data_IF_854519240045
#
_entry.id   IF_854519240045
#
_cell.length_a   1.000
_cell.length_b   1.000
_cell.length_c   1.000
_cell.angle_alpha   90.00
_cell.angle_beta   90.00
_cell.angle_gamma   90.00
#
_symmetry.space_group_name_H-M   'P 1'
#
loop_
_entity.id
_entity.type
_entity.pdbx_description
1 polymer ?
#
# COMPACT_ATOMS: atom_id res chain seq x y z
N UNK A 1 4.71 6.40 -19.50
CA UNK A 1 4.04 5.87 -20.00
C UNK A 1 2.65 5.47 -19.89
N UNK A 2 1.26 6.03 -19.81
CA UNK A 2 0.19 5.17 -20.07
C UNK A 2 -0.61 4.18 -21.36
N UNK A 3 -0.67 3.24 -20.24
CA UNK A 3 -0.92 2.14 -21.23
C UNK A 3 -2.22 2.30 -22.05
N UNK A 4 -2.02 1.76 -23.44
CA UNK A 4 -3.39 2.09 -24.36
C UNK A 4 -4.45 1.81 -23.53
N UNK A 5 -4.89 0.76 -22.91
CA UNK A 5 -6.13 0.56 -22.39
C UNK A 5 -6.71 1.31 -21.07
N UNK A 6 -5.06 1.96 -20.23
CA UNK A 6 -5.90 2.70 -19.21
C UNK A 6 -6.17 4.38 -19.81
N UNK A 7 -5.54 4.61 -20.99
CA UNK A 7 -5.44 5.78 -22.19
C UNK A 7 -6.86 6.80 -21.90
N UNK A 8 -7.93 5.71 -22.62
CA UNK A 8 -9.14 6.24 -23.27
C UNK A 8 -9.92 6.79 -21.62
N UNK A 9 -9.89 6.18 -20.81
CA UNK A 9 -10.40 6.57 -19.55
C UNK A 9 -9.41 7.71 -18.86
N UNK A 10 -8.16 8.20 -18.82
CA UNK A 10 -7.18 9.11 -18.36
C UNK A 10 -7.76 10.21 -19.16
N UNK A 11 -7.85 10.15 -20.63
CA UNK A 11 -8.08 11.61 -21.24
C UNK A 11 -9.87 11.46 -21.24
N UNK A 12 -10.82 11.11 -20.92
CA UNK A 12 -12.05 10.98 -20.39
C UNK A 12 -12.09 11.61 -19.17
N UNK A 13 -10.97 11.60 -18.36
CA UNK A 13 -11.27 12.00 -16.76
C UNK A 13 -10.92 13.51 -16.95
N UNK A 14 -10.04 13.69 -17.54
CA UNK A 14 -9.04 15.11 -18.03
C UNK A 14 -10.20 15.56 -18.50
N UNK A 15 -11.17 15.40 -19.58
CA UNK A 15 -11.79 16.26 -20.22
C UNK A 15 -13.01 16.21 -19.20
N UNK A 16 -13.59 15.51 -18.25
CA UNK A 16 -14.58 15.67 -17.51
C UNK A 16 -13.94 17.02 -16.53
N UNK A 17 -12.42 16.84 -15.67
CA UNK A 17 -12.14 17.55 -15.19
C UNK A 17 -11.82 19.38 -15.65
N UNK A 18 -11.54 19.38 -16.63
CA UNK A 18 -11.76 20.59 -17.86
C UNK A 18 -12.80 21.16 -17.91
N UNK A 19 -14.37 20.54 -17.73
CA UNK A 19 -15.61 21.11 -18.13
C UNK A 19 -15.90 21.75 -16.19
N UNK A 20 -15.25 20.67 -15.24
CA UNK A 20 -15.75 21.44 -14.35
C UNK A 20 -14.81 22.15 -13.21
N UNK A 21 -15.13 23.58 -13.28
CA UNK A 21 -14.60 24.73 -12.60
C UNK A 21 -14.12 24.45 -11.69
N UNK A 22 -14.56 24.04 -10.39
CA UNK A 22 -13.72 23.11 -9.28
C UNK A 22 -12.93 22.78 -9.08
N UNK A 23 -12.19 21.80 -10.68
CA UNK A 23 -11.12 21.39 -10.71
C UNK A 23 -10.21 21.83 -11.44
N UNK A 24 -9.01 21.95 -10.44
CA UNK A 24 -7.56 22.39 -10.85
C UNK A 24 -6.89 21.64 -11.46
N UNK A 25 -6.67 20.57 -11.00
CA UNK A 25 -5.55 19.88 -11.93
C UNK A 25 -5.89 18.52 -11.43
N UNK A 26 -5.64 17.49 -12.75
CA UNK A 26 -5.62 15.77 -12.77
C UNK A 26 -3.72 15.39 -12.97
N UNK A 27 -3.57 14.91 -11.67
CA UNK A 27 -2.25 14.24 -11.57
C UNK A 27 -2.65 12.45 -11.79
N UNK A 28 -1.15 12.04 -12.71
CA UNK A 28 -1.49 10.64 -12.87
C UNK A 28 -0.30 9.84 -11.72
N UNK A 29 -0.56 9.26 -10.53
CA UNK A 29 0.42 8.30 -9.55
C UNK A 29 0.83 7.11 -10.08
N UNK A 30 1.10 6.05 -8.56
CA UNK A 30 1.39 4.83 -8.58
C UNK A 30 2.29 4.64 -9.93
N UNK A 31 2.13 3.43 -10.82
CA UNK A 31 2.68 2.59 -11.84
C UNK A 31 3.07 3.42 -13.16
N UNK A 32 2.45 4.69 -13.21
CA UNK A 32 2.23 4.99 -14.71
C UNK A 32 3.63 6.45 -13.78
N UNK A 33 3.08 7.55 -12.55
CA UNK A 33 4.55 8.18 -12.59
C UNK A 33 5.79 7.05 -12.18
N UNK A 34 6.34 5.51 -11.72
CA UNK A 34 7.20 4.92 -11.38
C UNK A 34 7.88 4.99 -12.99
N UNK A 35 6.86 4.79 -14.12
CA UNK A 35 6.94 4.30 -15.46
C UNK A 35 6.88 2.49 -15.81
N UNK A 36 6.25 2.17 -14.59
CA UNK A 36 6.27 0.81 -14.55
C UNK A 36 5.00 0.10 -14.71
N UNK A 37 3.92 0.88 -15.37
CA UNK A 37 3.03 0.44 -15.91
C UNK A 37 2.89 -0.61 -17.19
N UNK A 38 1.67 -1.31 -16.86
CA UNK A 38 1.69 -2.69 -17.79
C UNK A 38 0.22 -3.12 -17.86
N UNK A 39 -0.20 -4.39 -18.53
CA UNK A 39 -1.62 -4.31 -18.71
C UNK A 39 -2.38 -4.83 -17.46
N UNK A 40 -1.86 -4.75 -16.19
CA UNK A 40 -2.14 -5.46 -15.23
C UNK A 40 -2.65 -4.17 -14.34
N UNK A 41 -1.94 -2.92 -14.34
CA UNK A 41 -2.02 -2.13 -13.93
C UNK A 41 -3.20 -0.85 -13.79
N UNK A 42 -3.55 -0.92 -12.66
CA UNK A 42 -4.80 0.44 -12.29
C UNK A 42 -4.03 1.48 -12.86
N UNK A 43 -5.07 2.78 -12.58
CA UNK A 43 -4.88 4.10 -13.19
C UNK A 43 -4.85 5.14 -11.57
N UNK A 44 -4.04 5.38 -10.91
CA UNK A 44 -4.07 6.07 -10.00
C UNK A 44 -4.12 7.61 -10.62
N UNK A 45 -5.59 8.17 -10.25
CA UNK A 45 -5.53 9.64 -10.40
C UNK A 45 -6.05 10.11 -8.97
N UNK A 46 -5.25 11.73 -9.10
CA UNK A 46 -5.10 12.67 -8.40
C UNK A 46 -6.06 13.96 -9.31
N UNK A 47 -6.99 14.46 -8.17
CA UNK A 47 -8.09 15.28 -8.76
C UNK A 47 -7.78 16.63 -7.66
N UNK A 48 -7.09 17.23 -7.86
CA UNK A 48 -7.26 18.70 -7.23
C UNK A 48 -8.02 19.49 -7.67
N UNK A 49 -9.15 19.56 -6.57
CA UNK A 49 -9.97 20.92 -6.60
C UNK A 49 -9.85 22.24 -5.19
N UNK A 50 -10.65 22.95 -5.48
CA UNK A 50 -10.52 23.95 -4.81
C UNK A 50 -11.08 23.57 -3.39
N UNK A 51 -10.17 24.50 -2.57
CA UNK A 51 -10.24 24.27 -1.41
C UNK A 51 -11.95 23.99 -0.33
N UNK A 52 -12.75 24.68 -0.97
CA UNK A 52 -14.17 25.49 -0.42
C UNK A 52 -15.09 24.21 -1.36
N UNK A 53 -14.87 23.19 -2.45
CA UNK A 53 -15.52 22.61 -3.01
C UNK A 53 -15.32 21.18 -2.99
N UNK A 54 -14.21 21.20 -2.57
CA UNK A 54 -13.84 19.66 -2.56
C UNK A 54 -14.85 18.45 -1.76
N UNK A 55 -15.71 19.03 -0.54
CA UNK A 55 -16.60 18.57 -0.08
C UNK A 55 -17.44 17.86 -0.87
N UNK A 56 -18.00 19.19 -2.20
CA UNK A 56 -19.02 19.00 -3.00
C UNK A 56 -18.24 17.64 -3.83
N UNK A 57 -17.43 17.99 -4.25
CA UNK A 57 -16.88 17.10 -5.21
C UNK A 57 -16.80 15.75 -4.85
N UNK A 58 -16.46 15.32 -3.31
CA UNK A 58 -16.21 14.29 -3.09
C UNK A 58 -17.56 13.43 -2.70
N UNK A 59 -18.63 14.28 -2.52
CA UNK A 59 -19.93 13.88 -2.70
C UNK A 59 -20.87 13.43 -3.93
N UNK A 60 -20.51 13.80 -5.23
CA UNK A 60 -20.34 13.98 -6.08
C UNK A 60 -19.67 12.80 -7.37
N UNK A 61 -18.95 12.46 -6.35
CA UNK A 61 -17.56 11.44 -7.27
C UNK A 61 -17.88 10.41 -7.70
N UNK A 62 -19.36 9.79 -7.29
CA UNK A 62 -19.68 8.01 -8.01
C UNK A 62 -20.40 9.18 -9.24
N UNK A 63 -20.67 10.03 -9.35
CA UNK A 63 -21.84 11.03 -10.26
C UNK A 63 -19.87 10.96 -11.48
N UNK A 64 -19.39 12.32 -10.97
CA UNK A 64 -18.55 12.27 -11.85
C UNK A 64 -17.72 10.60 -12.51
N UNK A 65 -17.55 9.86 -11.71
CA UNK A 65 -17.36 8.58 -12.33
C UNK A 65 -18.16 7.88 -13.63
N UNK A 66 -19.69 8.00 -13.23
CA UNK A 66 -20.49 7.74 -14.15
C UNK A 66 -20.30 8.74 -15.51
N UNK A 67 -19.79 9.76 -15.90
CA UNK A 67 -19.98 10.48 -16.93
C UNK A 67 -18.41 10.25 -17.78
N UNK A 68 -17.05 9.40 -16.48
CA UNK A 68 -16.18 9.20 -17.57
C UNK A 68 -16.20 8.03 -18.60
N UNK A 69 -16.89 7.47 -18.03
CA UNK A 69 -17.27 6.01 -18.71
C UNK A 69 -17.91 5.02 -18.88
N UNK A 70 -18.07 3.94 -19.36
CA UNK A 70 -19.30 2.77 -18.84
C UNK A 70 -18.73 2.41 -17.81
N UNK A 71 -19.06 2.48 -16.58
CA UNK A 71 -19.04 2.82 -14.77
C UNK A 71 -19.83 1.32 -14.55
N UNK A 72 -18.77 0.43 -14.41
CA UNK A 72 -19.45 -1.07 -13.45
C UNK A 72 -19.98 -1.06 -12.44
N UNK A 73 -18.91 -0.46 -11.57
CA UNK A 73 -18.91 -0.29 -10.48
C UNK A 73 -18.24 0.66 -9.37
N UNK A 74 -18.60 1.39 -8.18
CA UNK A 74 -17.65 2.52 -7.23
C UNK A 74 -17.81 2.22 -6.00
N UNK A 75 -17.01 2.55 -5.39
CA UNK A 75 -17.25 2.58 -3.75
C UNK A 75 -16.14 3.44 -3.16
N UNK A 76 -15.76 3.94 -2.09
CA UNK A 76 -15.14 5.10 -1.31
C UNK A 76 -14.20 4.21 -0.87
N UNK A 77 -12.64 4.46 -0.30
CA UNK A 77 -11.46 4.02 0.09
C UNK A 77 -11.85 3.74 1.71
N UNK A 78 -13.14 3.32 2.48
CA UNK A 78 -13.26 3.37 3.49
C UNK A 78 -12.52 3.05 4.05
N UNK A 79 -12.30 1.39 3.63
CA UNK A 79 -11.54 0.30 3.98
C UNK A 79 -10.20 0.38 4.08
N UNK A 80 -9.52 1.03 3.42
CA UNK A 80 -8.13 1.02 3.32
C UNK A 80 -7.66 2.46 4.19
N UNK A 81 -8.71 3.12 5.03
CA UNK A 81 -8.58 4.60 5.81
C UNK A 81 -8.60 5.73 5.01
N UNK A 82 -8.86 5.64 3.51
CA UNK A 82 -8.90 7.10 2.76
C UNK A 82 -10.39 7.13 1.91
N UNK A 83 -10.66 8.23 3.19
CA UNK A 83 -12.12 8.90 2.55
C UNK A 83 -11.94 9.86 1.10
N UNK A 84 -11.06 10.17 0.92
CA UNK A 84 -11.05 11.02 -0.70
C UNK A 84 -10.75 10.37 -1.38
N UNK A 85 -11.21 8.86 -1.45
CA UNK A 85 -10.66 8.12 -2.61
C UNK A 85 -11.89 7.31 -2.87
N UNK A 86 -12.24 7.77 -4.29
CA UNK A 86 -12.99 6.52 -5.35
C UNK A 86 -12.47 5.55 -5.98
N UNK A 87 -12.50 4.01 -5.48
CA UNK A 87 -12.18 3.34 -6.63
C UNK A 87 -13.40 3.22 -7.58
N UNK A 88 -13.16 3.06 -9.30
CA UNK A 88 -14.11 2.91 -9.81
C UNK A 88 -13.44 1.78 -10.78
N UNK A 89 -14.84 0.73 -11.46
CA UNK A 89 -14.45 -0.45 -12.15
C UNK A 89 -14.74 -0.10 -13.41
N UNK A 90 -14.26 0.42 -14.38
CA UNK A 90 -15.03 0.50 -15.75
C UNK A 90 -15.49 -0.85 -16.72
N UNK A 91 -15.97 -0.87 -17.82
CA UNK A 91 -15.64 -1.90 -19.59
C UNK A 91 -16.81 -1.51 -20.13
N UNK A 92 -16.25 -2.22 -21.37
CA UNK A 92 -15.34 -2.76 -21.22
C UNK A 92 -14.16 -1.72 -22.17
N UNK A 93 -12.71 -2.11 -22.51
CA UNK A 93 -11.98 -2.92 -21.46
C UNK A 93 -12.27 -2.87 -20.07
N UNK A 94 -12.13 -3.80 -19.45
CA UNK A 94 -11.89 -3.71 -17.86
C UNK A 94 -10.81 -2.87 -17.22
N UNK A 95 -11.28 -1.95 -16.67
CA UNK A 95 -10.07 -0.87 -16.40
C UNK A 95 -10.53 -0.70 -14.64
N UNK A 96 -9.33 -0.56 -14.01
CA UNK A 96 -9.39 0.02 -12.97
C UNK A 96 -8.39 1.61 -12.32
N UNK A 97 -9.82 1.92 -11.66
CA UNK A 97 -9.18 3.66 -11.53
C UNK A 97 -9.51 4.23 -10.14
N UNK A 98 -8.53 4.67 -9.66
CA UNK A 98 -7.96 5.20 -8.25
C UNK A 98 -8.56 6.09 -8.87
N UNK A 99 -9.85 7.15 -8.30
CA UNK A 99 -10.17 9.37 -8.12
C UNK A 99 -10.00 9.35 -6.97
N UNK A 100 -8.55 10.24 -6.60
CA UNK A 100 -8.62 10.77 -4.93
C UNK A 100 -8.44 12.21 -5.30
N UNK A 101 -9.69 12.25 -4.54
CA UNK A 101 -10.28 14.18 -4.36
C UNK A 101 -9.26 14.79 -3.30
N UNK A 102 -8.29 15.64 -3.65
CA UNK A 102 -7.42 16.41 -2.77
C UNK A 102 -7.40 18.00 -2.64
N UNK A 103 -7.04 18.35 -2.05
CA UNK A 103 -6.94 20.28 -2.00
C UNK A 103 -5.76 20.23 -2.39
N UNK A 104 -5.62 21.61 -2.84
CA UNK A 104 -3.75 22.02 -2.98
C UNK A 104 -3.30 21.58 -1.38
N UNK A 105 -3.80 21.85 -0.46
CA UNK A 105 -3.20 21.74 0.77
C UNK A 105 -3.34 20.18 1.21
N UNK A 106 -3.84 19.83 0.72
CA UNK A 106 -3.96 18.41 0.84
C UNK A 106 -3.05 17.64 -0.24
N UNK A 107 -2.22 17.98 -1.37
CA UNK A 107 -1.11 18.01 -2.20
C UNK A 107 0.22 17.96 -1.49
N UNK A 108 0.43 18.92 -0.67
CA UNK A 108 1.44 19.42 0.01
C UNK A 108 2.02 17.68 0.75
N UNK A 109 0.89 17.17 1.16
CA UNK A 109 1.20 15.41 1.62
C UNK A 109 0.76 14.45 0.58
N UNK A 110 2.18 13.95 0.03
CA UNK A 110 1.69 13.27 -0.57
C UNK A 110 3.39 12.14 -0.72
N UNK A 111 3.24 10.55 -1.29
CA UNK A 111 4.51 9.74 -1.17
C UNK A 111 5.25 10.41 -2.18
N UNK A 112 4.65 10.64 -3.74
CA UNK A 112 5.08 11.26 -4.33
C UNK A 112 4.91 12.19 -5.50
N UNK A 113 5.38 12.93 -6.07
CA UNK A 113 5.04 14.14 -7.31
C UNK A 113 3.53 13.63 -8.44
N UNK A 114 3.73 12.47 -8.95
CA UNK A 114 2.82 12.38 -9.90
C UNK A 114 3.08 13.29 -11.27
N UNK A 115 2.85 12.47 -11.92
CA UNK A 115 2.45 12.83 -13.45
C UNK A 115 1.25 14.11 -13.80
N UNK A 116 1.92 15.20 -14.17
CA UNK A 116 0.83 15.80 -14.47
C UNK A 116 -0.14 16.14 -15.59
N UNK A 117 -1.28 15.19 -15.89
CA UNK A 117 -1.71 15.19 -16.74
C UNK A 117 -2.63 16.61 -17.61
N UNK A 118 -3.18 17.19 -16.72
CA UNK A 118 -3.72 18.65 -16.82
C UNK A 118 -3.64 19.34 -15.72
N UNK A 119 -3.45 20.57 -16.11
CA UNK A 119 -3.33 21.68 -14.64
C UNK A 119 -4.18 22.88 -15.57
N UNK A 120 -5.21 23.56 -14.70
CA UNK A 120 -6.02 24.77 -15.14
C UNK A 120 -4.83 26.07 -14.68
N UNK A 121 -3.83 26.15 -13.68
CA UNK A 121 -3.15 27.14 -13.43
C UNK A 121 -2.03 26.43 -13.00
N UNK A 122 -0.52 27.28 -11.96
CA UNK A 122 0.33 26.90 -11.70
C UNK A 122 -0.10 26.63 -10.50
N UNK A 123 -0.79 26.19 -9.99
CA UNK A 123 -1.25 25.32 -8.07
C UNK A 123 -0.28 24.49 -8.26
N UNK A 124 -0.17 23.25 -8.87
CA UNK A 124 0.44 22.35 -8.77
C UNK A 124 2.15 22.82 -8.34
N UNK A 125 2.60 23.32 -9.62
CA UNK A 125 3.95 23.85 -9.61
C UNK A 125 4.58 24.71 -8.28
N UNK A 126 3.65 25.46 -8.08
CA UNK A 126 3.75 26.12 -5.88
C UNK A 126 3.72 25.29 -5.38
N UNK A 127 2.59 24.16 -4.97
CA UNK A 127 2.85 23.11 -4.23
C UNK A 127 4.16 22.38 -4.17
N UNK A 128 4.48 22.12 -5.02
CA UNK A 128 5.73 21.22 -5.24
C UNK A 128 6.93 22.30 -4.93
N UNK A 129 6.78 23.62 -4.84
CA UNK A 129 8.28 24.04 -4.96
C UNK A 129 8.14 24.34 -3.30
N UNK A 130 6.74 24.28 -2.74
CA UNK A 130 6.79 24.78 -1.36
C UNK A 130 6.31 23.46 -0.22
N UNK A 131 6.55 21.84 -0.78
CA UNK A 131 6.64 20.64 -0.51
C UNK A 131 7.14 19.52 -1.00
N UNK A 132 7.86 18.66 -0.09
CA UNK A 132 8.44 17.53 -0.64
C UNK A 132 7.99 16.24 -0.90
N UNK A 133 7.57 14.94 -1.62
CA UNK A 133 7.22 13.93 -1.30
C UNK A 133 7.35 13.46 -0.28
N UNK A 134 7.26 12.37 0.38
CA UNK A 134 7.91 11.49 1.39
C UNK A 134 6.89 10.11 1.44
N UNK A 135 7.92 8.86 1.21
CA UNK A 135 6.91 7.80 1.55
C UNK A 135 7.12 7.49 2.52
N UNK A 136 6.22 7.20 3.58
CA UNK A 136 6.43 6.91 5.76
C UNK A 136 7.38 5.39 4.77
N UNK A 137 8.51 6.06 5.87
CA UNK A 137 9.48 4.79 6.18
C UNK A 137 9.33 3.79 7.57
N UNK A 138 9.71 2.77 7.18
CA UNK A 138 9.56 1.63 8.78
C UNK A 138 10.59 2.05 10.33
N UNK A 139 9.53 2.08 10.73
CA UNK A 139 10.31 2.40 12.27
C UNK A 139 10.73 0.83 12.76
N UNK A 140 11.73 0.16 12.79
CA UNK A 140 12.32 -1.10 13.02
C UNK A 140 11.64 -1.00 14.79
N UNK A 141 12.36 -0.02 15.68
CA UNK A 141 11.98 -0.08 17.08
C UNK A 141 10.63 -0.07 17.52
N UNK A 142 9.57 0.56 16.68
CA UNK A 142 8.30 0.11 16.71
C UNK A 142 8.09 -1.44 16.41
N UNK A 143 8.61 -2.03 15.88
CA UNK A 143 8.16 -3.22 14.93
C UNK A 143 8.95 -4.69 15.98
N UNK A 144 10.11 -4.16 16.59
CA UNK A 144 10.66 -5.33 17.39
C UNK A 144 9.97 -4.96 19.16
N UNK A 145 9.37 -3.98 19.20
CA UNK A 145 8.64 -4.05 20.16
C UNK A 145 7.23 -4.35 20.56
N UNK A 146 6.63 -5.07 19.24
CA UNK A 146 5.49 -5.77 18.98
C UNK A 146 5.94 -6.79 18.55
N UNK A 147 6.56 -7.91 17.68
CA UNK A 147 7.03 -8.75 17.03
C UNK A 147 6.98 -9.55 18.19
N UNK A 148 7.01 -9.84 19.49
CA UNK A 148 7.88 -10.82 20.10
C UNK A 148 6.17 -11.43 20.60
N UNK A 149 5.62 -10.13 21.27
CA UNK A 149 4.13 -10.15 21.17
C UNK A 149 3.19 -10.98 20.56
N UNK A 150 3.05 -10.65 18.90
CA UNK A 150 2.96 -11.01 17.85
C UNK A 150 3.35 -12.79 17.54
N UNK A 151 4.82 -12.80 17.83
CA UNK A 151 4.63 -14.32 17.58
C UNK A 151 4.05 -15.03 18.66
N UNK A 152 3.72 -14.53 19.73
CA UNK A 152 3.71 -15.76 21.05
C UNK A 152 2.22 -15.57 20.80
N UNK A 153 1.23 -15.03 20.13
CA UNK A 153 -0.28 -14.62 19.81
C UNK A 153 -0.04 -15.59 19.05
N UNK A 154 0.73 -15.70 17.86
CA UNK A 154 0.39 -16.62 16.51
C UNK A 154 0.28 -18.22 17.54
N UNK A 155 1.37 -18.29 18.23
CA UNK A 155 1.31 -19.28 18.37
C UNK A 155 0.52 -20.21 19.75
N UNK A 156 -0.79 -19.16 20.14
CA UNK A 156 -1.56 -19.63 21.02
C UNK A 156 -2.67 -19.74 20.22
N UNK A 157 -2.71 -19.05 19.15
CA UNK A 157 -3.54 -19.23 17.87
C UNK A 157 -3.58 -20.96 17.45
N UNK A 158 -2.30 -21.32 17.18
CA UNK A 158 -1.57 -22.57 16.55
C UNK A 158 -2.75 -23.40 17.65
N UNK A 159 -2.10 -23.15 19.13
CA UNK A 159 -2.14 -24.41 19.88
C UNK A 159 -3.39 -24.23 20.19
N UNK A 160 -4.41 -23.66 20.11
CA UNK A 160 -5.79 -23.74 20.39
C UNK A 160 -6.96 -24.04 19.11
N UNK A 161 -5.94 -24.52 18.00
CA UNK A 161 -6.28 -25.27 16.83
C UNK A 161 -7.11 -24.08 16.02
N UNK A 162 -7.43 -22.46 16.28
CA UNK A 162 -7.48 -21.14 15.84
C UNK A 162 -7.05 -21.23 14.31
N UNK A 163 -6.65 -22.21 13.07
CA UNK A 163 -5.79 -21.92 12.32
C UNK A 163 -5.99 -20.89 11.24
N UNK A 164 -6.68 -20.77 11.09
CA UNK A 164 -6.89 -19.26 10.41
C UNK A 164 -6.63 -18.16 10.75
N UNK A 165 -7.18 -17.80 11.72
CA UNK A 165 -6.65 -16.86 12.47
C UNK A 165 -4.83 -17.01 12.84
N UNK A 166 -4.24 -18.24 13.17
CA UNK A 166 -2.44 -18.16 12.85
C UNK A 166 -2.72 -17.77 11.54
N UNK A 167 -2.87 -17.84 10.30
CA UNK A 167 -2.15 -18.05 9.03
C UNK A 167 -2.29 -16.62 8.57
N UNK A 168 -3.59 -15.85 9.08
CA UNK A 168 -3.32 -14.51 9.34
C UNK A 168 -2.57 -13.72 10.25
N UNK A 169 -2.65 -14.08 11.14
CA UNK A 169 -1.58 -13.77 12.23
C UNK A 169 0.17 -13.73 11.53
N UNK A 170 0.37 -14.96 10.77
CA UNK A 170 1.54 -15.14 9.95
C UNK A 170 1.37 -14.02 8.79
N UNK A 171 0.77 -14.00 8.01
CA UNK A 171 0.59 -12.80 7.27
C UNK A 171 0.98 -11.70 7.16
N UNK A 172 0.16 -11.19 8.87
CA UNK A 172 0.60 -9.55 9.16
C UNK A 172 1.71 -9.70 9.80
N UNK A 173 2.79 -10.85 10.61
CA UNK A 173 3.99 -10.61 10.40
C UNK A 173 4.60 -10.23 9.53
N UNK A 174 4.86 -11.20 8.24
CA UNK A 174 5.26 -11.27 6.95
C UNK A 174 5.28 -9.58 6.43
N UNK A 175 3.69 -8.91 6.33
CA UNK A 175 3.85 -7.52 6.05
C UNK A 175 4.43 -6.22 6.62
N UNK A 176 3.61 -6.62 8.06
CA UNK A 176 4.23 -5.30 8.87
C UNK A 176 5.50 -5.52 9.68
N UNK A 177 6.21 -6.45 9.80
CA UNK A 177 7.76 -6.71 10.32
C UNK A 177 8.58 -7.10 9.65
N UNK A 178 8.75 -8.39 8.78
CA UNK A 178 9.49 -8.97 8.00
C UNK A 178 10.06 -8.13 6.39
N UNK A 179 8.63 -7.72 5.80
CA UNK A 179 8.90 -7.37 4.69
C UNK A 179 9.06 -5.72 5.03
N UNK A 180 9.21 -4.66 5.95
CA UNK A 180 9.29 -3.60 6.21
C UNK A 180 10.92 -3.65 6.20
N UNK A 181 11.77 -4.40 7.30
CA UNK A 181 12.90 -4.74 7.40
C UNK A 181 14.20 -5.28 6.01
N UNK A 182 13.19 -6.39 5.60
CA UNK A 182 13.43 -7.07 4.24
C UNK A 182 13.64 -5.85 3.16
N UNK A 183 13.37 -4.56 3.09
CA UNK A 183 13.17 -4.03 2.11
C UNK A 183 14.09 -2.70 2.38
N UNK A 184 14.54 -2.55 4.07
CA UNK A 184 16.05 -1.48 4.38
C UNK A 184 16.35 -1.37 3.48
N UNK A 185 17.17 -0.21 2.94
CA UNK A 185 18.31 0.31 1.97
C UNK A 185 17.67 -0.53 0.71
N UNK A 186 16.77 -1.01 0.49
CA UNK A 186 16.83 -1.61 -1.28
C UNK A 186 15.59 -0.99 -2.11
N UNK A 187 15.12 -0.26 -1.61
CA UNK A 187 13.81 1.02 -2.29
C UNK A 187 13.55 2.28 -1.15
N UNK A 188 13.66 2.75 -2.05
CA UNK A 188 12.82 4.14 -1.38
C UNK A 188 11.04 4.26 -1.12
N UNK A 189 10.38 3.35 -1.45
CA UNK A 189 9.08 3.49 -1.25
C UNK A 189 8.61 1.80 -0.74
N UNK A 190 8.80 1.58 0.39
CA UNK A 190 8.14 0.62 1.07
C UNK A 190 6.79 0.30 0.93
N UNK A 191 6.44 -1.30 0.24
CA UNK A 191 5.21 -1.46 0.13
C UNK A 191 4.81 -2.64 0.43
N UNK A 192 4.83 -3.00 1.92
CA UNK A 192 4.85 -4.39 2.63
C UNK A 192 5.62 -5.32 1.58
N UNK A 193 4.83 -6.38 1.09
CA UNK A 193 5.37 -7.36 0.58
C UNK A 193 5.43 -7.40 -0.53
N UNK A 194 5.00 -6.26 -1.77
CA UNK A 194 4.70 -6.19 -2.64
C UNK A 194 6.33 -6.18 -3.11
N UNK A 195 6.50 -7.04 -4.47
CA UNK A 195 7.69 -7.08 -5.44
C UNK A 195 9.00 -7.98 -3.94
N UNK A 196 8.84 -8.31 -3.23
CA UNK A 196 10.00 -8.99 -2.58
C UNK A 196 10.73 -9.75 -3.07
N UNK A 197 9.87 -10.31 -4.29
CA UNK A 197 10.68 -11.45 -5.16
C UNK A 197 11.62 -10.45 -6.23
N UNK A 198 11.67 -9.41 -6.50
CA UNK A 198 12.62 -8.34 -7.01
C UNK A 198 13.52 -7.85 -6.50
N UNK A 199 12.84 -7.41 -5.02
CA UNK A 199 13.44 -6.13 -4.36
C UNK A 199 14.76 -7.03 -2.98
N UNK A 200 14.47 -8.43 -3.02
CA UNK A 200 15.04 -9.23 -1.64
C UNK A 200 15.19 -10.82 -2.23
N UNK A 201 15.44 -11.16 -3.69
CA UNK A 201 15.28 -12.44 -4.28
C UNK A 201 15.77 -13.70 -3.13
N UNK A 202 17.20 -13.28 -2.75
CA UNK A 202 17.99 -14.15 -1.95
C UNK A 202 17.12 -14.06 -0.78
N UNK A 203 16.05 -13.46 -0.06
CA UNK A 203 15.26 -14.23 1.11
C UNK A 203 13.79 -14.75 0.34
N UNK A 204 14.06 -14.99 -1.15
CA UNK A 204 12.24 -15.70 -1.74
C UNK A 204 12.37 -17.26 -1.02
N UNK A 205 13.35 -18.23 -0.60
CA UNK A 205 12.91 -19.42 0.44
C UNK A 205 12.60 -18.98 1.50
N UNK A 206 12.99 -18.69 2.19
CA UNK A 206 13.00 -18.33 3.69
C UNK A 206 11.35 -17.68 3.69
N UNK A 207 10.87 -16.45 2.83
CA UNK A 207 10.08 -16.00 3.14
C UNK A 207 8.73 -16.92 2.53
N UNK A 208 8.81 -17.77 1.84
CA UNK A 208 8.24 -19.54 0.97
C UNK A 208 8.18 -20.23 2.68
N UNK A 209 8.86 -20.50 3.08
CA UNK A 209 8.51 -21.62 4.08
C UNK A 209 7.61 -21.09 5.27
N UNK A 210 7.42 -18.98 5.39
CA UNK A 210 6.73 -19.24 6.32
C UNK A 210 5.12 -19.11 5.97
N UNK A 211 4.98 -19.28 4.78
CA UNK A 211 3.43 -19.60 4.70
C UNK A 211 3.09 -20.89 4.83
N UNK A 212 2.16 -21.15 5.27
CA UNK A 212 1.38 -22.21 6.15
C UNK A 212 -0.07 -23.27 5.10
N UNK A 213 0.02 -23.75 5.35
CA UNK A 213 -2.14 -24.51 4.90
C UNK A 213 -2.29 -24.89 6.02
N UNK A 214 -4.08 -24.89 6.33
CA UNK A 214 -4.78 -25.25 7.40
C UNK A 214 -4.20 -26.33 8.03
N UNK A 215 -3.54 -26.40 8.40
CA UNK A 215 -2.67 -27.73 9.68
C UNK A 215 -1.58 -26.77 10.79
N UNK A 216 -1.78 -27.95 11.91
CA UNK A 216 -1.42 -27.26 13.10
C UNK A 216 0.34 -27.50 13.34
N UNK A 217 1.14 -28.51 12.40
CA UNK A 217 2.07 -28.60 12.51
C UNK A 217 3.00 -27.18 11.18
N UNK A 218 2.14 -27.54 10.44
CA UNK A 218 2.35 -26.67 9.00
C UNK A 218 2.59 -25.02 10.03
N UNK A 219 1.78 -24.59 10.39
CA UNK A 219 1.34 -23.39 10.80
C UNK A 219 2.60 -23.07 11.91
N UNK A 220 2.78 -24.31 12.89
CA UNK A 220 4.07 -24.14 13.59
C UNK A 220 5.33 -23.82 13.42
N UNK A 221 5.90 -25.05 11.90
CA UNK A 221 6.52 -24.63 11.22
C UNK A 221 6.82 -23.37 10.54
N UNK A 222 5.59 -22.76 9.75
CA UNK A 222 5.92 -21.51 9.33
C UNK A 222 5.91 -20.38 10.35
N UNK A 223 5.61 -20.03 11.46
CA UNK A 223 5.70 -19.49 12.47
C UNK A 223 7.12 -19.57 13.03
N UNK A 224 8.06 -20.56 12.96
CA UNK A 224 9.14 -21.07 13.46
C UNK A 224 10.05 -20.32 12.13
N UNK A 225 10.02 -20.39 10.76
CA UNK A 225 11.08 -19.48 9.80
C UNK A 225 10.45 -18.35 10.13
N UNK A 226 9.36 -17.95 10.30
CA UNK A 226 8.95 -16.28 10.28
C UNK A 226 10.28 -15.61 11.51
N UNK A 227 10.35 -16.41 12.69
CA UNK A 227 10.88 -16.62 13.52
C UNK A 227 12.41 -16.00 12.99
N UNK A 228 13.25 -17.28 12.48
CA UNK A 228 14.17 -16.91 12.09
C UNK A 228 14.38 -16.10 11.22
N UNK A 229 13.60 -15.49 10.10
CA UNK A 229 13.83 -14.93 8.86
C UNK A 229 13.93 -13.10 9.64
N UNK A 230 13.17 -13.35 10.62
CA UNK A 230 12.82 -12.06 11.68
C UNK A 230 14.10 -11.96 12.19
N UNK A 231 14.51 -12.46 12.69
CA UNK A 231 16.16 -12.61 13.42
C UNK A 231 17.34 -11.97 12.10
N UNK A 232 17.32 -12.45 10.81
CA UNK A 232 18.14 -12.36 9.83
C UNK A 232 18.09 -11.19 9.35
N UNK A 233 15.96 -11.09 8.76
CA UNK A 233 16.43 -9.20 8.42
C UNK A 233 16.46 -8.17 9.29
N UNK A 234 16.94 -8.01 10.79
CA UNK A 234 16.74 -7.27 11.74
C UNK A 234 18.61 -7.19 11.94
N UNK A 235 19.41 -8.14 11.62
CA UNK A 235 20.59 -7.89 11.44
C UNK A 235 21.31 -6.63 10.88
N UNK A 236 22.25 -5.97 11.70
CA UNK A 236 22.76 -4.65 11.23
C UNK A 236 21.52 -3.34 11.35
N UNK A 237 20.25 -3.64 12.24
CA UNK A 237 19.70 -2.40 12.22
C UNK A 237 19.35 -2.10 13.24
N UNK A 238 19.86 -0.59 13.21
CA UNK A 238 20.00 -0.06 14.77
C UNK A 238 18.47 -0.20 15.39
N UNK A 239 18.10 -0.74 16.64
CA UNK A 239 16.98 -0.82 17.57
C UNK A 239 17.48 -1.90 18.77
N UNK A 240 16.72 -1.57 19.76
CA UNK A 240 17.24 -1.76 21.00
C UNK A 240 16.55 -3.30 21.05
N UNK A 241 17.21 -4.32 20.91
CA UNK A 241 16.28 -5.93 20.81
C UNK A 241 15.74 -6.17 22.01
N UNK A 242 14.39 -6.64 22.25
CA UNK A 242 13.80 -7.10 23.34
C UNK A 242 14.04 -8.45 23.97
N UNK A 243 15.33 -8.81 24.06
CA UNK A 243 15.87 -10.59 23.98
C UNK A 243 15.19 -10.43 25.18
N UNK A 244 14.73 -10.38 26.37
CA UNK A 244 13.96 -11.09 26.86
C UNK A 244 12.79 -11.89 26.98
N UNK A 245 12.49 -10.96 26.19
CA UNK A 245 10.89 -11.10 25.16
C UNK A 245 11.10 -12.50 24.16
N UNK A 246 11.98 -12.29 23.48
CA UNK A 246 12.47 -13.13 22.69
C UNK A 246 12.85 -14.26 23.43
N UNK A 247 13.65 -14.30 24.12
CA UNK A 247 14.24 -15.91 24.81
C UNK A 247 12.90 -16.55 25.41
N UNK A 248 11.88 -15.73 26.39
CA UNK A 248 11.03 -16.09 26.77
C UNK A 248 10.11 -16.83 25.76
N UNK A 249 9.51 -16.33 24.62
CA UNK A 249 8.60 -16.51 23.39
C UNK A 249 9.35 -18.07 22.65
N UNK A 250 10.70 -17.80 22.55
CA UNK A 250 11.31 -19.14 22.17
C UNK A 250 11.52 -20.61 22.67
N UNK A 251 11.60 -19.90 23.63
CA UNK A 251 11.19 -21.49 25.29
C UNK A 251 9.87 -21.66 24.99
N UNK A 252 8.64 -20.60 25.15
CA UNK A 252 7.43 -21.12 24.53
C UNK A 252 6.95 -21.75 23.77
N UNK A 253 7.79 -21.79 22.25
CA UNK A 253 7.47 -22.37 21.13
C UNK A 253 8.13 -23.89 21.21
N UNK A 254 8.67 -23.96 22.14
CA UNK A 254 9.49 -26.03 22.46
C UNK A 254 10.83 -25.48 21.79
N UNK A 255 11.27 -24.77 21.93
CA UNK A 255 12.81 -24.36 21.08
C UNK A 255 13.89 -24.88 21.73
N UNK A 256 14.07 -26.07 21.83
CA UNK A 256 15.52 -27.33 22.70
C UNK A 256 15.41 -28.38 22.05
#
# INVERSE_FOLDING_TARGET
>A
MIPEHLRVVADNVVAEAERDPRVLAVLAGGSVATGTSDEYSDLDLVLVCRDEDQPACLAEAKEFAGRVGPLLSSFTGEHVGEPRLLIALYGPPLVHVDLKFVTPDGLRTRVEDGVVLWQRDDTVDRVRQESTPAWPQPDPQWIEDRIWVWVHYTAVKVARGELFEAIEALGAVRSVAIAPLATLGRTARPAGVRRLETLAPELVPELSATVATVDADECLRALRAAVDLYRKVREGVELERRTAAEEAVIDFLGWG
#
